data_IF_059221561605
#
_entry.id   IF_059221561605
#
_cell.length_a   1.000
_cell.length_b   1.000
_cell.length_c   1.000
_cell.angle_alpha   90.00
_cell.angle_beta   90.00
_cell.angle_gamma   90.00
#
_symmetry.space_group_name_H-M   'P 1'
#
loop_
_entity.id
_entity.type
_entity.pdbx_description
1 polymer ?
#
# COMPACT_ATOMS: atom_id res chain seq x y z
N UNK A 1 42.53 -1.22 14.22
CA UNK A 1 41.91 -0.21 13.04
C UNK A 1 41.18 -1.12 11.76
N UNK A 2 40.24 -1.38 11.99
CA UNK A 2 39.38 -1.24 10.62
C UNK A 2 38.89 -2.85 10.40
N UNK A 3 38.05 -3.62 11.35
CA UNK A 3 37.07 -4.83 10.89
C UNK A 3 35.95 -4.66 11.52
N UNK A 4 35.61 -3.66 11.65
CA UNK A 4 33.92 -4.00 12.72
C UNK A 4 32.97 -3.54 11.53
N UNK A 5 33.57 -3.05 10.32
CA UNK A 5 31.83 -2.50 9.77
C UNK A 5 31.52 -3.51 8.47
N UNK A 6 32.26 -4.38 8.39
CA UNK A 6 32.02 -5.86 7.80
C UNK A 6 30.89 -6.66 8.42
N UNK A 7 31.58 -6.89 9.56
CA UNK A 7 30.71 -8.19 10.61
C UNK A 7 29.15 -7.60 10.87
N UNK A 8 29.58 -6.09 11.55
CA UNK A 8 28.17 -5.28 11.43
C UNK A 8 27.06 -5.24 10.45
N UNK A 9 27.28 -4.81 9.09
CA UNK A 9 26.93 -4.94 7.84
C UNK A 9 26.04 -6.05 7.50
N UNK A 10 26.75 -7.53 8.32
CA UNK A 10 26.83 -8.59 7.88
C UNK A 10 25.54 -9.20 9.15
N UNK A 11 25.45 -8.84 10.44
CA UNK A 11 24.78 -8.78 11.15
C UNK A 11 23.22 -8.63 10.83
N UNK A 12 23.54 -6.74 10.30
CA UNK A 12 22.01 -6.37 10.24
C UNK A 12 21.84 -6.97 9.03
N UNK A 13 22.01 -7.57 8.01
CA UNK A 13 21.61 -7.78 6.58
C UNK A 13 21.36 -9.36 6.67
N UNK A 14 22.15 -9.62 7.44
CA UNK A 14 21.80 -11.16 7.98
C UNK A 14 20.29 -12.02 7.55
N UNK A 15 19.23 -11.25 7.71
CA UNK A 15 17.67 -11.70 8.38
C UNK A 15 17.93 -11.69 5.89
N UNK A 16 18.20 -10.43 5.11
CA UNK A 16 18.51 -11.01 3.83
C UNK A 16 18.83 -12.44 3.49
N UNK A 17 19.30 -12.91 3.76
CA UNK A 17 20.42 -14.35 3.54
C UNK A 17 18.85 -15.58 3.44
N UNK A 18 18.17 -15.16 4.18
CA UNK A 18 17.06 -15.94 4.33
C UNK A 18 15.91 -15.73 3.19
N UNK A 19 15.99 -17.17 2.05
CA UNK A 19 15.05 -16.76 0.84
C UNK A 19 13.84 -16.10 1.05
N UNK A 20 13.39 -17.02 2.09
CA UNK A 20 11.98 -16.26 2.16
C UNK A 20 11.51 -14.91 2.85
N UNK A 21 12.58 -14.61 3.81
CA UNK A 21 12.40 -13.25 4.25
C UNK A 21 13.04 -12.01 2.85
N UNK A 22 13.71 -12.51 2.14
CA UNK A 22 14.11 -11.43 1.09
C UNK A 22 12.87 -11.11 -0.12
N UNK A 23 12.55 -12.65 -0.16
CA UNK A 23 11.37 -12.55 -1.16
C UNK A 23 10.06 -11.27 -0.43
N UNK A 24 9.92 -11.47 0.71
CA UNK A 24 9.06 -10.64 1.65
C UNK A 24 9.11 -9.02 1.51
N UNK A 25 10.35 -8.93 1.89
CA UNK A 25 11.50 -7.88 1.92
C UNK A 25 11.26 -7.37 1.08
N UNK A 26 11.92 -7.51 -0.35
CA UNK A 26 11.89 -7.19 -1.49
C UNK A 26 10.36 -6.47 -2.49
N UNK A 27 9.27 -7.89 -2.29
CA UNK A 27 7.79 -7.40 -2.27
C UNK A 27 7.29 -6.65 -1.74
N UNK A 28 7.53 -6.54 -0.44
CA UNK A 28 7.30 -5.47 0.13
C UNK A 28 7.71 -3.85 0.37
N UNK A 29 9.20 -3.73 -0.15
CA UNK A 29 9.27 -2.42 -0.53
C UNK A 29 8.74 -2.14 -1.70
N UNK A 30 8.75 -2.76 -3.25
CA UNK A 30 7.72 -3.03 -4.14
C UNK A 30 7.05 -2.51 -3.84
N UNK A 31 5.51 -2.89 -3.27
CA UNK A 31 4.42 -2.87 -2.96
C UNK A 31 4.27 -1.35 -1.87
N UNK A 32 4.90 -1.22 -1.57
CA UNK A 32 4.98 0.16 -0.57
C UNK A 32 4.97 0.94 -1.16
N UNK A 33 6.41 1.04 -2.21
CA UNK A 33 6.26 2.24 -3.17
C UNK A 33 4.93 2.75 -4.35
N UNK A 34 4.79 1.49 -4.82
CA UNK A 34 3.23 1.78 -5.70
C UNK A 34 2.26 1.95 -5.20
N UNK A 35 2.08 1.67 -4.20
CA UNK A 35 1.23 2.03 -2.81
C UNK A 35 1.39 3.68 -2.96
N UNK A 36 2.28 4.34 -2.46
CA UNK A 36 2.48 5.53 -2.45
C UNK A 36 2.82 6.37 -3.60
N UNK A 37 2.96 5.49 -4.63
CA UNK A 37 2.71 6.33 -6.17
C UNK A 37 1.46 6.06 -6.86
N UNK A 38 0.32 5.28 -6.49
CA UNK A 38 -1.00 4.88 -6.40
C UNK A 38 -1.81 6.11 -5.82
N UNK A 39 -1.17 6.48 -4.73
CA UNK A 39 -1.84 7.50 -3.62
C UNK A 39 -1.88 8.97 -4.19
N UNK A 40 0.04 9.13 -4.93
CA UNK A 40 -0.02 10.68 -5.70
C UNK A 40 -1.12 10.88 -7.32
N UNK A 41 -1.37 9.82 -8.01
CA UNK A 41 -1.64 9.39 -8.94
C UNK A 41 -3.67 9.84 -8.29
N UNK A 42 -3.81 9.22 -8.04
CA UNK A 42 -5.28 9.44 -7.42
C UNK A 42 -5.65 10.51 -6.96
N UNK A 43 -4.39 11.40 -6.03
CA UNK A 43 -5.06 12.83 -5.22
C UNK A 43 -4.46 13.62 -6.85
N UNK A 44 -3.50 13.34 -7.94
CA UNK A 44 -3.76 14.03 -8.70
C UNK A 44 -4.81 13.90 -9.79
N UNK A 45 -5.29 13.17 -9.62
CA UNK A 45 -6.86 12.57 -10.95
C UNK A 45 -7.37 13.41 -10.00
N UNK A 46 -7.92 13.70 -9.23
CA UNK A 46 -9.02 14.19 -8.89
C UNK A 46 -8.67 15.64 -8.73
N UNK A 47 -8.28 16.01 -8.73
CA UNK A 47 -7.54 17.45 -9.25
C UNK A 47 -7.48 18.01 -10.44
N UNK A 48 -7.15 16.91 -11.31
CA UNK A 48 -7.50 16.97 -12.89
C UNK A 48 -9.12 17.14 -12.79
N UNK A 49 -9.54 15.87 -12.41
CA UNK A 49 -10.98 16.08 -12.60
C UNK A 49 -12.19 17.11 -12.35
N UNK A 50 -12.35 17.76 -10.98
CA UNK A 50 -12.52 18.51 -10.11
C UNK A 50 -12.10 20.03 -10.48
N UNK A 51 -10.70 20.15 -10.10
CA UNK A 51 -10.44 21.43 -10.28
C UNK A 51 -10.42 22.19 -8.72
N UNK A 52 -10.80 21.22 -8.02
CA UNK A 52 -10.85 22.09 -6.70
C UNK A 52 -10.11 21.09 -5.26
N UNK A 53 -9.47 22.04 -4.63
CA UNK A 53 -8.65 21.80 -3.50
C UNK A 53 -9.65 21.16 -2.41
N UNK A 54 -11.20 21.56 -2.24
CA UNK A 54 -11.72 20.93 -1.18
C UNK A 54 -12.42 19.56 -1.81
N UNK A 55 -12.51 18.98 -2.78
CA UNK A 55 -13.13 17.83 -3.46
C UNK A 55 -11.67 17.05 -2.76
N UNK A 56 -10.47 17.37 -3.37
CA UNK A 56 -9.38 16.77 -3.08
C UNK A 56 -9.42 16.49 -1.16
N UNK A 57 -9.34 17.48 -0.17
CA UNK A 57 -9.32 17.44 0.82
C UNK A 57 -10.46 16.23 1.35
N UNK A 58 -11.87 16.49 1.29
CA UNK A 58 -12.66 15.54 1.27
C UNK A 58 -12.53 13.72 0.84
N UNK A 59 -12.08 13.48 -0.57
CA UNK A 59 -11.08 12.57 -0.78
C UNK A 59 -10.27 11.86 0.23
N UNK A 60 -9.20 12.23 0.23
CA UNK A 60 -8.16 12.21 1.53
C UNK A 60 -8.95 11.92 3.20
N UNK A 61 -9.67 12.68 3.04
CA UNK A 61 -10.61 12.44 5.01
C UNK A 61 -11.22 10.68 4.56
N UNK A 62 -11.96 10.87 3.51
CA UNK A 62 -12.82 9.58 3.65
C UNK A 62 -11.81 8.27 3.03
N UNK A 63 -10.32 8.32 2.69
CA UNK A 63 -9.41 7.43 2.75
C UNK A 63 -9.29 6.93 3.92
N UNK A 64 -9.03 7.68 4.85
CA UNK A 64 -8.86 7.67 6.41
C UNK A 64 -9.42 7.08 6.78
N UNK A 65 -10.67 7.36 6.87
CA UNK A 65 -12.14 6.62 7.65
C UNK A 65 -12.50 5.30 8.01
N UNK A 66 -12.16 4.45 6.94
CA UNK A 66 -12.37 3.38 7.25
C UNK A 66 -10.86 2.52 8.17
N UNK A 67 -9.54 3.30 8.36
CA UNK A 67 -8.69 2.65 8.71
C UNK A 67 -8.92 3.24 10.51
N UNK A 68 -9.73 4.17 10.35
CA UNK A 68 -9.91 4.91 11.88
C UNK A 68 -11.36 3.50 12.62
N UNK A 69 -12.12 3.55 11.74
CA UNK A 69 -13.19 2.99 12.32
C UNK A 69 -13.02 0.94 12.32
N UNK A 70 -12.14 0.91 11.62
CA UNK A 70 -11.58 -0.91 11.60
C UNK A 70 -10.11 -0.83 12.01
N UNK A 71 -9.66 0.14 12.66
CA UNK A 71 -8.38 -0.38 13.30
C UNK A 71 -8.41 -1.08 14.74
N UNK A 72 -9.89 -1.23 15.42
CA UNK A 72 -9.80 -1.91 16.48
C UNK A 72 -10.32 -3.45 15.94
N UNK A 73 -10.73 -3.66 14.98
CA UNK A 73 -11.00 -4.98 14.11
C UNK A 73 -10.01 -5.57 13.78
N UNK A 74 -8.74 -4.94 13.53
CA UNK A 74 -7.59 -5.66 12.72
C UNK A 74 -6.92 -6.26 13.53
N UNK A 75 -7.08 -5.93 14.54
CA UNK A 75 -6.04 -6.28 15.89
C UNK A 75 -6.64 -7.88 16.21
N UNK A 76 -7.93 -7.82 16.44
CA UNK A 76 -9.04 -9.52 16.55
C UNK A 76 -8.68 -10.00 14.98
N UNK A 77 -8.73 -9.62 13.71
CA UNK A 77 -8.33 -10.42 12.80
C UNK A 77 -7.06 -10.87 12.92
N UNK A 78 -6.05 -10.20 13.02
CA UNK A 78 -4.50 -10.21 12.97
C UNK A 78 -4.23 -11.65 13.90
N UNK A 79 -5.15 -12.00 15.30
CA UNK A 79 -4.63 -12.48 15.94
C UNK A 79 -5.94 -13.75 16.64
N UNK A 80 -6.64 -13.77 15.35
CA UNK A 80 -7.48 -15.24 15.03
C UNK A 80 -6.92 -16.05 14.16
N UNK A 81 -6.79 -15.11 12.98
CA UNK A 81 -6.44 -16.03 11.41
C UNK A 81 -5.19 -15.85 10.98
N UNK A 82 -4.66 -17.26 10.51
CA UNK A 82 -3.27 -17.58 10.07
C UNK A 82 -2.54 -15.88 9.57
N UNK A 83 -1.15 -15.41 9.92
CA UNK A 83 -0.68 -14.02 9.67
C UNK A 83 -0.67 -14.01 7.95
N UNK A 84 -0.35 -15.45 7.08
CA UNK A 84 0.19 -15.46 6.33
C UNK A 84 -0.88 -15.48 5.62
N UNK A 85 -2.09 -15.62 5.75
CA UNK A 85 -3.52 -15.89 4.86
C UNK A 85 -3.85 -14.22 4.87
N UNK A 86 -3.99 -13.76 5.87
CA UNK A 86 -3.95 -12.21 6.50
C UNK A 86 -3.36 -10.94 5.11
N UNK A 87 -2.05 -11.22 5.60
CA UNK A 87 -1.33 -10.90 4.47
C UNK A 87 -2.00 -11.27 2.94
N UNK A 88 -1.61 -12.37 2.75
CA UNK A 88 -1.87 -12.25 1.52
C UNK A 88 -3.09 -11.68 0.81
N UNK A 89 -4.24 -11.74 1.03
CA UNK A 89 -5.25 -11.38 0.88
C UNK A 89 -5.41 -10.19 0.89
N UNK A 90 -4.77 -9.27 2.14
CA UNK A 90 -4.51 -7.67 1.71
C UNK A 90 -3.82 -7.71 0.50
N UNK A 91 -2.84 -7.69 0.79
CA UNK A 91 -2.18 -7.51 -1.03
C UNK A 91 -2.42 -7.95 -2.52
N UNK A 92 -3.73 -9.06 -2.07
CA UNK A 92 -4.05 -9.54 -3.39
C UNK A 92 -5.59 -8.17 -3.75
N UNK A 93 -6.07 -8.09 -2.59
CA UNK A 93 -7.69 -7.01 -2.43
C UNK A 93 -6.70 -5.78 -3.46
N UNK A 94 -5.83 -5.33 -2.37
CA UNK A 94 -4.89 -3.96 -2.55
C UNK A 94 -4.64 -3.93 -4.29
N UNK A 95 -3.87 -5.14 -4.79
CA UNK A 95 -3.23 -5.04 -6.19
C UNK A 95 -5.06 -5.35 -7.19
N UNK A 96 -5.73 -6.17 -6.36
CA UNK A 96 -6.89 -6.24 -7.57
C UNK A 96 -7.63 -4.85 -7.95
N UNK A 97 -7.93 -4.10 -6.58
CA UNK A 97 -8.58 -2.22 -6.57
C UNK A 97 -7.42 -1.07 -7.23
N UNK A 98 -6.23 -1.70 -7.39
CA UNK A 98 -5.46 -0.69 -7.82
C UNK A 98 -5.42 -0.81 -9.24
N UNK A 99 -5.25 -2.30 -9.74
CA UNK A 99 -5.55 -2.39 -11.75
C UNK A 99 -6.99 -2.67 -11.99
N UNK A 100 -8.07 -2.40 -11.29
CA UNK A 100 -9.10 -2.35 -11.48
C UNK A 100 -9.08 -0.28 -11.82
N UNK A 101 -8.86 0.30 -11.52
CA UNK A 101 -8.53 1.36 -11.39
C UNK A 101 -7.43 1.81 -12.57
N UNK A 102 -6.55 1.51 -12.73
CA UNK A 102 -5.18 1.55 -13.67
C UNK A 102 -6.25 1.57 -15.24
N UNK A 103 -7.02 0.22 -15.16
CA UNK A 103 -7.97 -0.05 -16.47
C UNK A 103 -8.84 0.94 -16.90
N UNK A 104 -9.69 1.61 -15.56
CA UNK A 104 -10.41 2.72 -15.91
C UNK A 104 -9.98 3.78 -16.30
N UNK A 105 -8.64 3.86 -16.07
CA UNK A 105 -7.61 5.38 -15.91
C UNK A 105 -7.72 5.24 -17.75
N UNK A 106 -6.71 3.97 -18.04
CA UNK A 106 -6.08 4.04 -19.32
C UNK A 106 -7.50 3.71 -20.76
N UNK A 107 -8.21 3.55 -20.04
CA UNK A 107 -9.92 3.42 -20.72
C UNK A 107 -10.64 4.83 -20.94
N UNK A 108 -10.63 5.64 -20.40
CA UNK A 108 -11.28 6.93 -19.98
C UNK A 108 -12.82 6.62 -19.23
N UNK A 109 -12.93 5.69 -18.45
CA UNK A 109 -14.22 5.69 -18.15
C UNK A 109 -13.87 6.24 -16.31
N UNK A 110 -13.08 6.34 -16.36
CA UNK A 110 -12.74 6.81 -14.55
C UNK A 110 -13.08 8.16 -14.74
N UNK A 111 -14.34 7.94 -13.04
CA UNK A 111 -14.84 9.07 -12.57
C UNK A 111 -14.52 9.18 -11.24
N UNK A 112 -14.70 10.73 -10.39
CA UNK A 112 -14.32 10.54 -9.51
C UNK A 112 -14.89 10.01 -8.46
N UNK A 113 -15.95 9.39 -8.42
CA UNK A 113 -16.54 8.30 -7.74
C UNK A 113 -15.86 7.48 -7.53
N UNK A 114 -15.19 6.50 -8.50
CA UNK A 114 -14.17 5.70 -8.97
C UNK A 114 -13.02 5.01 -7.71
N UNK A 115 -12.57 6.84 -7.33
CA UNK A 115 -11.65 7.20 -6.61
C UNK A 115 -12.29 7.34 -5.08
N UNK A 116 -13.57 7.39 -4.58
CA UNK A 116 -13.72 7.68 -3.73
C UNK A 116 -14.30 6.14 -2.89
N UNK A 117 -14.17 5.18 -3.61
CA UNK A 117 -14.49 3.61 -3.31
C UNK A 117 -13.14 3.12 -2.93
#
# INVERSE_FOLDING_TARGET
MSTGSRDELRTTFAALGIRNYRLFATGSLISNVGTWMQRIAQDWLILVLTGSAGALGLTTGLQFLPLVLLSPLTGVVADRFSKRRVLALSQLTMGLTAALLGVLAVTGAVAAWHVYV
#
